data_IF_059381471543
#
_entry.id   IF_059381471543
#
_cell.length_a   1.000
_cell.length_b   1.000
_cell.length_c   1.000
_cell.angle_alpha   90.00
_cell.angle_beta   90.00
_cell.angle_gamma   90.00
#
_symmetry.space_group_name_H-M   'P 1'
#
loop_
_entity.id
_entity.type
_entity.pdbx_description
1 polymer ?
#
# COMPACT_ATOMS: atom_id res chain seq x y z
N UNK A 1 26.68 -21.47 -8.28
CA UNK A 1 25.84 -21.48 -8.91
C UNK A 1 25.12 -20.06 -8.73
N UNK A 2 24.53 -19.21 -9.46
CA UNK A 2 23.74 -18.04 -9.59
C UNK A 2 22.34 -18.42 -8.62
N UNK A 3 21.85 -18.30 -7.50
CA UNK A 3 20.76 -18.71 -6.97
C UNK A 3 19.52 -17.92 -7.77
N UNK A 4 18.61 -18.60 -7.79
CA UNK A 4 17.25 -17.93 -9.05
C UNK A 4 16.96 -17.46 -7.79
N UNK A 5 16.25 -16.39 -8.91
CA UNK A 5 15.59 -14.61 -7.86
C UNK A 5 14.18 -15.47 -7.79
N UNK A 6 13.64 -15.52 -6.69
CA UNK A 6 12.50 -15.77 -6.18
C UNK A 6 11.27 -15.11 -5.66
N UNK A 7 11.95 -13.28 -5.97
CA UNK A 7 10.68 -12.42 -5.79
C UNK A 7 11.66 -10.94 -6.06
N UNK A 8 10.76 -10.35 -6.91
CA UNK A 8 11.22 -9.07 -6.74
C UNK A 8 10.39 -7.79 -6.65
N UNK A 9 10.90 -6.91 -5.59
CA UNK A 9 10.21 -5.75 -4.56
C UNK A 9 10.42 -4.77 -5.54
N UNK A 10 9.24 -4.07 -6.08
CA UNK A 10 9.28 -2.99 -6.77
C UNK A 10 8.73 -1.28 -5.92
N UNK A 11 9.33 -0.10 -6.11
CA UNK A 11 8.81 0.64 -5.04
C UNK A 11 7.82 1.45 -6.65
N UNK A 12 6.78 2.00 -5.87
CA UNK A 12 5.76 2.28 -6.91
C UNK A 12 6.28 4.04 -7.18
N UNK A 13 5.89 5.06 -6.50
CA UNK A 13 6.06 6.80 -6.83
C UNK A 13 7.36 7.28 -7.47
N UNK A 14 7.95 7.18 -8.49
CA UNK A 14 9.05 7.78 -9.18
C UNK A 14 9.78 6.79 -9.74
N UNK A 15 9.19 5.51 -9.37
CA UNK A 15 9.83 4.32 -9.95
C UNK A 15 9.34 3.83 -11.33
N UNK A 16 7.97 2.94 -10.41
CA UNK A 16 7.33 1.98 -11.15
C UNK A 16 6.48 3.03 -12.18
N UNK A 17 5.44 3.65 -11.21
CA UNK A 17 4.94 5.05 -11.83
C UNK A 17 5.76 5.70 -12.72
N UNK A 18 5.16 6.50 -13.73
CA UNK A 18 5.25 7.85 -14.16
C UNK A 18 5.11 9.17 -13.59
N UNK A 19 5.41 10.18 -14.58
CA UNK A 19 5.11 11.43 -13.82
C UNK A 19 2.99 11.44 -13.84
N UNK A 20 2.47 10.54 -14.87
CA UNK A 20 0.65 10.74 -14.78
C UNK A 20 0.87 9.14 -13.82
N UNK A 21 1.04 9.00 -12.93
CA UNK A 21 0.96 8.32 -11.80
C UNK A 21 0.57 7.01 -12.82
N UNK A 22 1.16 6.13 -13.90
CA UNK A 22 0.51 5.30 -14.86
C UNK A 22 1.87 4.21 -15.14
N UNK A 23 1.93 2.75 -15.38
CA UNK A 23 2.37 2.15 -15.52
C UNK A 23 2.69 1.62 -17.21
N UNK A 24 4.08 1.95 -17.17
CA UNK A 24 4.24 1.58 -18.83
C UNK A 24 3.86 0.65 -19.29
N UNK A 25 3.69 0.13 -20.84
CA UNK A 25 3.17 -1.53 -21.43
C UNK A 25 4.21 -1.96 -20.93
N UNK A 26 5.34 -1.87 -20.99
CA UNK A 26 6.67 -2.38 -21.26
C UNK A 26 7.04 -3.32 -19.86
N UNK A 27 6.50 -2.06 -18.88
CA UNK A 27 6.72 -2.64 -17.26
C UNK A 27 5.62 -3.80 -16.76
N UNK A 28 4.37 -3.55 -17.05
CA UNK A 28 3.15 -4.39 -17.33
C UNK A 28 3.25 -5.53 -17.68
N UNK A 29 3.98 -5.50 -19.37
CA UNK A 29 4.66 -6.94 -19.64
C UNK A 29 5.73 -7.82 -18.83
N UNK A 30 6.41 -6.82 -18.58
CA UNK A 30 7.50 -7.63 -17.38
C UNK A 30 7.09 -7.89 -16.66
N UNK A 31 6.39 -7.38 -15.84
CA UNK A 31 5.84 -7.91 -14.49
C UNK A 31 5.10 -9.15 -14.65
N UNK A 32 4.03 -8.89 -15.77
CA UNK A 32 3.05 -10.63 -16.01
C UNK A 32 4.09 -12.01 -16.36
N UNK A 33 5.39 -11.53 -17.26
CA UNK A 33 6.05 -12.09 -17.21
C UNK A 33 6.96 -13.07 -16.35
N UNK A 34 7.44 -12.08 -15.67
CA UNK A 34 8.35 -12.39 -14.18
C UNK A 34 7.30 -13.39 -13.34
N UNK A 35 6.07 -13.12 -13.01
CA UNK A 35 4.77 -13.69 -12.11
C UNK A 35 4.37 -15.24 -13.30
N UNK A 36 4.72 -14.63 -14.65
CA UNK A 36 4.36 -16.49 -15.22
C UNK A 36 5.31 -17.45 -15.15
N UNK A 37 6.27 -16.86 -14.93
CA UNK A 37 7.88 -17.69 -14.81
C UNK A 37 7.81 -18.04 -13.05
N UNK A 38 7.04 -17.84 -12.58
CA UNK A 38 6.99 -18.59 -11.00
C UNK A 38 7.80 -17.20 -9.69
N UNK A 39 8.57 -16.37 -10.26
CA UNK A 39 8.87 -14.95 -9.96
C UNK A 39 7.16 -14.34 -9.20
N UNK A 40 7.57 -14.38 -7.47
CA UNK A 40 6.77 -13.29 -7.02
C UNK A 40 7.10 -11.88 -7.23
N UNK A 41 6.11 -10.95 -7.46
CA UNK A 41 5.89 -9.34 -7.40
C UNK A 41 5.28 -9.10 -6.55
N UNK A 42 6.16 -7.81 -5.76
CA UNK A 42 5.76 -7.43 -4.75
C UNK A 42 5.57 -6.30 -4.89
N UNK A 43 4.82 -4.95 -4.27
CA UNK A 43 4.43 -3.48 -4.35
C UNK A 43 5.16 -3.13 -3.25
N UNK A 44 6.47 -2.22 -2.92
CA UNK A 44 7.04 -1.41 -2.14
C UNK A 44 6.46 -0.51 -1.82
N UNK A 45 5.99 0.68 -0.60
CA UNK A 45 5.34 2.12 -0.59
C UNK A 45 5.35 2.57 0.48
N UNK A 46 5.52 3.82 0.69
CA UNK A 46 5.03 4.42 1.64
C UNK A 46 3.42 4.67 2.05
N UNK A 47 2.92 4.61 0.38
CA UNK A 47 1.50 4.40 0.77
C UNK A 47 0.67 3.30 2.01
N UNK A 48 -0.29 3.78 2.45
CA UNK A 48 -0.76 2.87 3.36
C UNK A 48 -1.54 2.11 1.88
N UNK A 49 -2.27 0.92 2.73
CA UNK A 49 -3.07 -0.31 1.82
C UNK A 49 -4.12 0.41 0.90
N UNK A 50 -5.14 1.38 1.67
CA UNK A 50 -6.25 1.94 0.73
C UNK A 50 -5.52 3.00 -0.19
N UNK A 51 -4.18 3.42 -0.21
CA UNK A 51 -4.02 4.30 -1.28
C UNK A 51 -2.96 3.61 -2.46
N UNK A 52 -3.34 2.33 -2.46
CA UNK A 52 -2.69 1.01 -3.54
C UNK A 52 -4.05 1.45 -4.80
N UNK A 53 -3.19 1.19 -5.90
CA UNK A 53 -4.36 1.15 -6.90
C UNK A 53 -4.27 0.09 -7.42
N UNK A 54 -5.21 -0.45 -6.45
CA UNK A 54 -5.63 -2.01 -6.38
C UNK A 54 -5.88 -2.60 -8.06
N UNK A 55 -6.79 -1.59 -8.34
CA UNK A 55 -7.41 -2.07 -10.11
C UNK A 55 -6.19 -2.22 -11.12
N UNK A 56 -4.94 -1.45 -10.82
CA UNK A 56 -3.51 -1.70 -11.42
C UNK A 56 -3.35 -2.86 -11.49
N UNK A 57 -3.06 -3.38 -10.38
CA UNK A 57 -2.20 -4.03 -9.74
C UNK A 57 -3.05 -5.32 -9.83
N UNK A 58 -3.96 -5.34 -9.67
CA UNK A 58 -5.17 -6.85 -10.26
C UNK A 58 -4.89 -7.20 -11.68
N UNK A 59 -4.54 -8.14 -12.02
CA UNK A 59 -4.11 -9.06 -13.51
C UNK A 59 -2.76 -8.70 -13.78
N UNK A 60 -1.78 -7.69 -13.26
CA UNK A 60 -0.61 -7.85 -13.15
C UNK A 60 0.16 -8.85 -12.66
N UNK A 61 -0.29 -9.96 -12.16
CA UNK A 61 0.26 -10.88 -10.89
C UNK A 61 0.83 -10.40 -10.12
N UNK A 62 0.76 -9.38 -9.50
CA UNK A 62 1.27 -8.77 -7.89
C UNK A 62 0.99 -9.41 -7.03
N UNK A 63 1.55 -10.45 -6.12
CA UNK A 63 2.08 -11.45 -5.30
C UNK A 63 1.21 -10.57 -3.95
N UNK A 64 2.17 -9.44 -3.68
CA UNK A 64 2.08 -8.76 -1.88
C UNK A 64 2.26 -7.50 -2.10
N UNK A 65 1.96 -6.47 -1.14
CA UNK A 65 1.68 -5.38 -1.07
C UNK A 65 2.98 -5.08 0.23
N UNK A 66 3.77 -4.52 0.30
CA UNK A 66 4.58 -3.60 1.76
C UNK A 66 4.37 -2.35 1.82
N UNK A 67 3.59 -2.04 2.67
CA UNK A 67 3.05 -0.81 2.70
C UNK A 67 3.30 0.08 4.12
N UNK A 68 3.21 1.32 3.80
CA UNK A 68 3.31 2.17 4.96
C UNK A 68 4.68 2.21 5.86
N UNK A 69 5.69 2.09 4.28
CA UNK A 69 6.96 2.43 4.91
C UNK A 69 7.69 0.78 5.43
N UNK A 70 7.66 -0.17 4.73
CA UNK A 70 7.63 -1.59 5.81
C UNK A 70 6.64 -1.62 6.99
N UNK A 71 5.79 -1.34 7.66
CA UNK A 71 4.62 -1.29 8.60
C UNK A 71 3.76 -2.41 8.90
N UNK A 72 3.57 -2.86 7.26
CA UNK A 72 2.63 -4.52 7.35
C UNK A 72 2.83 -4.63 5.58
N UNK A 73 2.55 -5.90 5.97
CA UNK A 73 2.99 -6.63 4.65
C UNK A 73 1.58 -7.33 4.23
N UNK A 74 1.06 -7.19 3.03
CA UNK A 74 -0.38 -8.06 2.37
C UNK A 74 0.08 -8.69 1.72
N UNK A 75 -1.12 -10.27 1.84
CA UNK A 75 -1.13 -10.94 0.80
C UNK A 75 -1.92 -10.66 -0.52
N UNK A 76 -2.39 -10.54 -1.78
CA UNK A 76 -3.12 -9.51 -2.22
C UNK A 76 -4.08 -10.79 -2.77
N UNK A 77 -3.36 -12.09 -2.69
CA UNK A 77 -4.37 -12.82 -3.67
C UNK A 77 -4.74 -13.19 -4.71
N UNK A 78 -5.91 -13.58 -5.24
CA UNK A 78 -6.60 -13.94 -6.34
C UNK A 78 -7.54 -12.21 -6.48
N UNK A 79 -7.62 -12.17 -5.25
CA UNK A 79 -8.83 -10.65 -5.67
C UNK A 79 -8.17 -9.83 -4.49
N UNK A 80 -7.13 -8.81 -4.91
CA UNK A 80 -7.27 -7.91 -4.12
C UNK A 80 -7.68 -6.35 -4.81
N UNK A 81 -9.23 -6.50 -4.63
CA UNK A 81 -10.36 -6.12 -5.05
C UNK A 81 -11.08 -5.51 -3.53
N UNK A 82 -11.72 -6.94 -3.56
CA UNK A 82 -12.61 -7.84 -2.58
C UNK A 82 -12.25 -7.10 -1.26
N UNK A 83 -11.27 -7.18 -1.02
CA UNK A 83 -10.47 -6.96 0.37
C UNK A 83 -10.90 -5.12 0.70
N UNK A 84 -10.59 -4.39 0.33
CA UNK A 84 -10.75 -3.17 -0.21
C UNK A 84 -12.43 -2.68 0.18
N UNK A 85 -12.89 -3.02 -0.68
CA UNK A 85 -14.52 -2.91 -0.10
C UNK A 85 -15.10 -3.02 0.91
N UNK A 86 -14.91 -4.64 1.27
CA UNK A 86 -15.55 -5.06 2.74
C UNK A 86 -15.02 -4.52 3.73
N UNK A 87 -14.32 -3.69 4.10
CA UNK A 87 -13.86 -2.43 4.77
C UNK A 87 -14.85 -1.01 4.80
N UNK A 88 -14.99 -0.52 3.86
CA UNK A 88 -15.93 0.21 3.54
C UNK A 88 -17.78 0.01 3.14
N UNK A 89 -18.20 -1.08 2.91
CA UNK A 89 -19.41 -1.33 2.29
C UNK A 89 -19.95 -1.96 3.90
N UNK A 90 -21.04 -1.36 3.75
CA UNK A 90 -21.95 -2.22 4.94
C UNK A 90 -21.69 -3.43 4.93
N UNK A 91 -22.21 -4.40 6.39
CA UNK A 91 -21.74 -5.71 6.51
C UNK A 91 -22.84 -6.87 5.51
N UNK A 92 -23.34 -6.27 5.08
CA UNK A 92 -24.34 -7.21 3.58
C UNK A 92 -23.65 -8.00 2.89
N UNK A 93 -22.45 -6.98 2.14
CA UNK A 93 -21.62 -7.72 0.93
C UNK A 93 -20.24 -8.05 1.40
N UNK A 94 -19.92 -8.65 2.45
CA UNK A 94 -18.85 -9.86 2.43
C UNK A 94 -18.42 -10.95 1.47
N UNK A 95 -17.73 -9.75 0.33
CA UNK A 95 -16.65 -11.36 0.11
C UNK A 95 -15.94 -12.08 1.07
N UNK A 96 -15.68 -12.81 0.55
CA UNK A 96 -15.38 -13.99 1.47
C UNK A 96 -13.59 -13.84 1.79
N UNK A 97 -12.55 -13.23 0.92
CA UNK A 97 -11.33 -13.26 0.89
C UNK A 97 -10.73 -11.61 1.42
N UNK A 98 -10.61 -11.34 2.61
CA UNK A 98 -9.96 -10.01 2.77
C UNK A 98 -8.49 -10.46 2.73
N UNK A 99 -7.73 -9.55 2.18
CA UNK A 99 -5.74 -9.77 1.98
C UNK A 99 -5.70 -10.21 3.60
N UNK A 100 -4.48 -11.11 3.13
CA UNK A 100 -4.37 -11.60 4.81
C UNK A 100 -2.77 -10.66 4.91
N UNK A 101 -2.95 -9.67 6.24
CA UNK A 101 -1.77 -8.94 6.51
C UNK A 101 -0.93 -10.10 7.10
N UNK A 102 -0.02 -10.36 6.56
CA UNK A 102 1.31 -11.56 6.50
C UNK A 102 1.70 -10.90 7.73
N UNK A 103 2.59 -9.08 8.07
CA UNK A 103 2.92 -8.86 8.84
C UNK A 103 2.54 -7.45 9.48
N UNK A 104 2.48 -7.05 10.50
CA UNK A 104 2.57 -6.06 11.21
C UNK A 104 2.70 -5.25 12.16
N UNK A 105 3.41 -4.20 12.10
CA UNK A 105 4.42 -3.33 13.11
C UNK A 105 3.57 -1.85 13.17
N UNK A 106 3.24 -1.88 14.38
CA UNK A 106 2.52 -1.09 15.01
C UNK A 106 3.55 -0.13 15.96
N UNK A 107 3.50 0.94 16.35
CA UNK A 107 4.27 2.15 16.77
C UNK A 107 3.03 2.03 18.26
N UNK A 108 3.99 1.54 19.74
CA UNK A 108 3.12 1.41 21.08
C UNK A 108 2.51 2.82 20.98
N UNK A 109 1.39 2.82 21.48
CA UNK A 109 -0.32 3.67 21.62
C UNK A 109 1.25 5.26 22.13
N UNK A 110 1.65 4.93 23.63
CA UNK A 110 1.94 5.98 24.07
C UNK A 110 3.27 6.10 23.73
N UNK A 111 4.24 5.62 22.62
CA UNK A 111 5.05 6.74 21.98
C UNK A 111 4.20 7.05 20.69
N UNK A 112 2.89 6.97 20.22
CA UNK A 112 2.77 7.89 19.28
C UNK A 112 1.85 8.88 19.78
N UNK A 113 1.35 9.13 21.01
CA UNK A 113 0.91 10.15 21.46
C UNK A 113 1.61 10.86 21.78
N UNK A 114 3.15 10.96 22.22
CA UNK A 114 4.51 11.36 22.76
C UNK A 114 4.70 12.31 20.86
N UNK A 115 4.55 11.76 20.00
CA UNK A 115 5.11 12.02 18.87
C UNK A 115 4.12 13.29 18.36
N UNK A 116 2.52 12.85 18.33
CA UNK A 116 1.67 13.77 17.85
C UNK A 116 1.85 15.12 19.73
N UNK A 117 1.84 14.91 20.37
CA UNK A 117 2.20 15.94 20.87
C UNK A 117 3.21 16.66 21.19
N UNK A 118 4.33 16.42 20.39
CA UNK A 118 5.49 17.18 19.63
C UNK A 118 5.80 17.47 18.82
N UNK A 119 4.50 17.05 17.89
CA UNK A 119 4.13 17.51 16.43
C UNK A 119 3.53 18.78 16.59
N UNK A 120 2.89 19.08 17.52
CA UNK A 120 1.63 19.93 17.94
C UNK A 120 2.50 21.56 17.95
N UNK A 121 3.44 21.01 18.20
CA UNK A 121 4.13 22.16 18.46
C UNK A 121 5.23 23.28 17.42
N UNK A 122 4.72 22.68 16.23
CA UNK A 122 5.75 22.51 14.86
C UNK A 122 4.82 22.27 13.88
N UNK A 123 4.79 23.86 13.12
CA UNK A 123 3.76 23.97 11.80
C UNK A 123 3.97 23.23 10.45
N UNK A 124 3.31 22.08 10.93
CA UNK A 124 3.48 20.68 10.05
C UNK A 124 2.42 19.96 9.80
N UNK A 125 2.30 19.19 8.82
CA UNK A 125 1.27 18.51 8.38
C UNK A 125 1.77 16.88 8.95
N UNK A 126 0.78 16.24 9.64
CA UNK A 126 0.97 14.44 10.63
C UNK A 126 0.09 13.86 9.65
N UNK A 127 0.49 12.98 8.85
CA UNK A 127 -0.39 11.57 8.41
C UNK A 127 0.04 10.30 8.91
N UNK A 128 -1.34 9.89 9.92
CA UNK A 128 -1.12 8.50 10.85
C UNK A 128 -1.66 7.28 9.46
N UNK A 129 -1.07 6.47 9.81
CA UNK A 129 -1.88 5.28 9.16
C UNK A 129 -1.94 4.03 10.18
N UNK A 130 -3.49 3.64 9.98
CA UNK A 130 -4.56 2.95 10.95
C UNK A 130 -4.84 2.00 10.06
N UNK A 131 -4.61 0.49 9.91
CA UNK A 131 -5.43 0.01 9.28
C UNK A 131 -5.66 0.01 8.18
N UNK A 132 -4.46 0.47 7.33
CA UNK A 132 -4.34 0.75 5.84
C UNK A 132 -4.71 1.86 5.50
N UNK A 133 -5.08 3.03 6.27
CA UNK A 133 -5.88 4.06 5.74
C UNK A 133 -4.54 5.14 6.06
N UNK A 134 -4.59 6.26 5.44
CA UNK A 134 -4.01 7.54 6.22
C UNK A 134 -5.23 8.32 6.54
N UNK A 135 -4.97 8.78 7.77
CA UNK A 135 -5.68 9.68 9.05
C UNK A 135 -5.12 10.91 8.96
N UNK A 136 -5.53 12.15 8.14
CA UNK A 136 -5.16 13.06 8.39
C UNK A 136 -5.66 14.15 9.68
N UNK A 137 -5.11 15.23 9.91
CA UNK A 137 -5.41 16.08 11.00
C UNK A 137 -6.49 16.97 10.04
N UNK A 138 -7.65 17.55 10.69
CA UNK A 138 -8.41 18.24 9.87
C UNK A 138 -7.93 19.81 9.20
N UNK A 139 -6.79 20.48 9.75
CA UNK A 139 -5.84 21.21 9.45
C UNK A 139 -4.83 20.65 8.73
N UNK A 140 -4.32 19.40 8.79
CA UNK A 140 -3.81 18.96 6.92
C UNK A 140 -4.71 18.84 6.09
N UNK A 141 -5.89 18.39 6.35
CA UNK A 141 -7.06 18.56 5.36
C UNK A 141 -7.11 20.27 4.76
N UNK A 142 -7.46 20.69 5.42
CA UNK A 142 -7.20 22.62 5.00
C UNK A 142 -6.27 23.11 4.08
N UNK A 143 -5.06 22.38 4.39
CA UNK A 143 -3.89 23.04 3.77
C UNK A 143 -4.30 22.24 2.23
N UNK A 144 -4.27 21.00 2.26
CA UNK A 144 -4.49 20.67 1.11
C UNK A 144 -5.15 20.77 0.12
N UNK A 145 -6.36 21.77 0.50
CA UNK A 145 -7.85 22.19 -0.35
C UNK A 145 -7.26 23.82 -0.57
N UNK A 146 -6.65 24.45 -0.07
CA UNK A 146 -6.35 25.63 -0.47
C UNK A 146 -4.79 25.49 -1.30
N UNK A 147 -4.58 24.79 -2.27
CA UNK A 147 -3.23 24.34 -3.09
C UNK A 147 -3.88 24.46 -4.53
#
# INVERSE_FOLDING_TARGET
MKQPVSLIALDMDGTLFNGQSEISKEDQDAIREASSRGIHVAISTGRPYAGLPVTLLSGLGVSYAITSNGAAVWDLGDDPMGAVYSRYSNAAQRHTSEPACLLRRLMPTETAREVFALFQQYDGELSVFSDGLAIKTPEGIAKLTSR
#
